data_IF_817198451738
#
_entry.id   IF_817198451738
#
_cell.length_a   1.000
_cell.length_b   1.000
_cell.length_c   1.000
_cell.angle_alpha   90.00
_cell.angle_beta   90.00
_cell.angle_gamma   90.00
#
_symmetry.space_group_name_H-M   'P 1'
#
loop_
_entity.id
_entity.type
_entity.pdbx_description
1 polymer ?
#
# COMPACT_ATOMS: atom_id res chain seq x y z
N UNK A 1 31.21 -12.58 -50.45
CA UNK A 1 29.79 -12.56 -50.33
C UNK A 1 29.69 -12.20 -48.92
N UNK A 2 29.39 -10.94 -48.65
CA UNK A 2 29.42 -10.40 -46.73
C UNK A 2 28.10 -10.09 -47.11
N UNK A 3 27.04 -10.98 -46.21
CA UNK A 3 25.82 -11.43 -45.96
C UNK A 3 25.38 -10.46 -44.72
N UNK A 4 25.49 -8.78 -44.75
CA UNK A 4 24.75 -8.25 -43.82
C UNK A 4 23.34 -8.87 -43.27
N UNK A 5 23.29 -9.55 -41.58
CA UNK A 5 21.98 -9.78 -41.16
C UNK A 5 21.76 -8.06 -40.52
N UNK A 6 21.15 -7.54 -40.99
CA UNK A 6 20.02 -6.38 -40.03
C UNK A 6 19.09 -7.30 -39.70
N UNK A 7 19.58 -7.41 -38.43
CA UNK A 7 18.51 -7.28 -37.13
C UNK A 7 17.39 -6.47 -37.05
N UNK A 8 16.31 -6.33 -37.77
CA UNK A 8 14.81 -5.83 -37.76
C UNK A 8 14.71 -5.96 -36.38
N UNK A 9 14.61 -4.97 -35.49
CA UNK A 9 14.50 -5.05 -34.01
C UNK A 9 12.58 -4.98 -34.56
N UNK A 10 11.98 -6.05 -34.59
CA UNK A 10 10.42 -5.94 -34.59
C UNK A 10 10.42 -5.43 -33.04
N UNK A 11 9.69 -3.79 -33.02
CA UNK A 11 8.98 -3.35 -31.75
C UNK A 11 7.65 -4.48 -31.81
N UNK A 12 7.93 -5.17 -30.76
CA UNK A 12 6.35 -5.88 -30.81
C UNK A 12 5.31 -5.19 -29.82
N UNK A 13 4.54 -4.19 -30.62
CA UNK A 13 3.43 -3.63 -29.64
C UNK A 13 2.33 -4.43 -29.23
N UNK A 14 3.00 -5.35 -28.35
CA UNK A 14 1.72 -6.25 -27.31
C UNK A 14 1.32 -5.29 -26.43
N UNK A 15 0.20 -5.14 -26.50
CA UNK A 15 -0.79 -4.92 -25.08
C UNK A 15 -0.31 -6.19 -24.31
N UNK A 16 0.64 -5.74 -23.34
CA UNK A 16 0.37 -6.72 -22.05
C UNK A 16 -1.11 -6.81 -20.82
N UNK A 17 -1.64 -7.84 -20.42
CA UNK A 17 -2.06 -7.64 -19.36
C UNK A 17 -1.37 -6.63 -17.88
N UNK A 18 -1.80 -6.00 -17.64
CA UNK A 18 -0.93 -5.10 -16.59
C UNK A 18 -0.34 -6.17 -15.56
N UNK A 19 1.04 -5.69 -15.31
CA UNK A 19 1.65 -6.94 -14.28
C UNK A 19 0.73 -6.59 -13.38
N UNK A 20 0.03 -5.49 -12.35
CA UNK A 20 -0.85 -5.94 -11.08
C UNK A 20 -2.17 -5.91 -11.64
N UNK A 21 -2.86 -6.72 -10.30
CA UNK A 21 -4.59 -6.21 -10.52
C UNK A 21 -5.15 -5.28 -9.87
N UNK A 22 -3.80 -5.12 -8.84
CA UNK A 22 -3.77 -3.27 -8.06
C UNK A 22 -2.73 -3.16 -7.30
N UNK A 23 -2.07 -1.99 -6.66
CA UNK A 23 -0.58 -1.88 -6.20
C UNK A 23 -0.45 -1.74 -4.71
N UNK A 24 -1.42 -1.40 -4.16
CA UNK A 24 -1.45 -1.59 -2.53
C UNK A 24 -1.17 -2.63 -2.18
N UNK A 25 -1.16 -3.61 -2.99
CA UNK A 25 -0.51 -4.97 -2.37
C UNK A 25 0.46 -5.64 -2.89
N UNK A 26 1.68 -4.93 -3.62
CA UNK A 26 2.45 -5.27 -4.23
C UNK A 26 3.74 -5.57 -3.14
N UNK A 27 4.05 -4.90 -2.90
CA UNK A 27 4.61 -5.40 -1.17
C UNK A 27 4.41 -4.29 -0.16
N UNK A 28 4.45 -5.35 1.06
CA UNK A 28 3.95 -4.66 2.22
C UNK A 28 5.58 -3.74 3.04
N UNK A 29 6.36 -4.10 2.21
CA UNK A 29 7.94 -3.10 3.00
C UNK A 29 8.65 -2.21 1.79
N UNK A 30 7.36 -1.34 1.35
CA UNK A 30 7.59 -0.28 0.73
C UNK A 30 8.10 0.82 1.13
N UNK A 31 6.83 1.00 2.55
CA UNK A 31 6.67 2.17 3.25
C UNK A 31 6.40 1.48 4.37
N UNK A 32 7.39 1.61 5.84
CA UNK A 32 7.60 0.78 7.23
C UNK A 32 7.13 1.56 8.41
N UNK A 33 7.29 1.07 9.57
CA UNK A 33 6.59 1.92 10.37
C UNK A 33 7.98 2.02 10.90
N UNK A 34 9.15 1.80 10.76
CA UNK A 34 10.30 2.66 10.95
C UNK A 34 10.43 3.75 10.09
N UNK A 35 9.90 3.94 8.92
CA UNK A 35 9.88 5.01 8.16
C UNK A 35 9.71 6.17 8.66
N UNK A 36 10.11 7.51 8.77
CA UNK A 36 9.78 8.82 9.68
C UNK A 36 8.34 9.40 9.46
N UNK A 37 7.64 9.65 10.56
CA UNK A 37 6.62 10.52 10.48
C UNK A 37 6.58 11.45 10.78
N UNK A 38 5.73 12.59 10.06
CA UNK A 38 5.57 13.95 10.67
C UNK A 38 4.51 13.62 11.65
N UNK A 39 3.95 12.93 12.30
CA UNK A 39 3.07 13.03 13.42
C UNK A 39 3.43 13.72 14.63
N UNK A 40 2.69 13.94 15.24
CA UNK A 40 3.33 15.15 16.40
C UNK A 40 2.58 14.87 17.52
N UNK A 41 0.89 15.39 17.61
CA UNK A 41 0.14 15.46 18.63
C UNK A 41 -1.45 15.18 18.15
N UNK A 42 -1.76 14.67 18.49
CA UNK A 42 -3.54 14.47 19.09
C UNK A 42 -4.09 15.38 19.77
N UNK A 43 -5.23 16.43 19.52
CA UNK A 43 -5.65 16.84 20.95
C UNK A 43 -6.92 16.84 20.62
N UNK A 44 -8.17 16.04 21.80
CA UNK A 44 -9.07 16.16 21.88
C UNK A 44 -10.05 17.45 21.91
N UNK A 45 -11.07 17.68 20.42
CA UNK A 45 -11.73 19.05 20.62
C UNK A 45 -13.19 18.79 20.73
N UNK A 46 -13.17 17.85 21.69
CA UNK A 46 -14.94 17.83 22.04
C UNK A 46 -15.59 16.60 20.89
N UNK A 47 -17.09 17.04 21.10
CA UNK A 47 -18.38 15.98 20.18
C UNK A 47 -18.51 17.38 19.12
N UNK A 48 -19.19 16.79 18.09
CA UNK A 48 -20.16 18.04 17.25
C UNK A 48 -20.53 17.23 16.12
N UNK A 49 -21.66 17.94 15.37
CA UNK A 49 -21.90 17.34 14.42
C UNK A 49 -21.09 17.60 12.99
N UNK A 50 -21.04 16.30 12.53
CA UNK A 50 -20.31 16.40 11.18
C UNK A 50 -20.80 15.46 10.05
N UNK A 51 -21.08 15.68 9.00
CA UNK A 51 -21.41 14.95 8.05
C UNK A 51 -20.48 14.09 7.23
N UNK A 52 -20.23 12.74 7.54
CA UNK A 52 -19.41 11.66 7.26
C UNK A 52 -19.74 10.64 6.04
N UNK A 53 -19.05 10.18 5.40
CA UNK A 53 -19.24 8.98 4.71
C UNK A 53 -19.48 7.92 5.33
N UNK A 54 -20.39 6.87 5.15
CA UNK A 54 -19.96 5.30 5.76
C UNK A 54 -20.82 4.49 4.50
N UNK A 55 -19.62 3.91 4.04
CA UNK A 55 -19.64 2.57 2.69
C UNK A 55 -20.91 1.42 3.30
N UNK A 56 -20.82 1.39 4.78
CA UNK A 56 -21.69 0.75 4.98
C UNK A 56 -23.28 0.02 4.36
N UNK A 57 -23.71 1.44 4.96
CA UNK A 57 -24.90 1.66 4.12
C UNK A 57 -25.37 2.42 2.67
N UNK A 58 -23.62 2.70 2.59
CA UNK A 58 -23.33 3.31 1.06
C UNK A 58 -23.82 4.71 0.91
N UNK A 59 -23.94 5.55 2.37
CA UNK A 59 -24.34 6.88 2.41
C UNK A 59 -23.40 8.17 2.91
N UNK A 60 -24.35 9.10 2.89
CA UNK A 60 -23.30 10.35 3.59
C UNK A 60 -24.51 10.06 5.02
N UNK A 61 -23.61 10.34 6.10
CA UNK A 61 -24.93 10.59 7.53
C UNK A 61 -23.86 11.61 7.91
N UNK A 62 -24.98 12.24 8.88
CA UNK A 62 -25.15 13.02 10.19
C UNK A 62 -24.69 12.38 11.33
N UNK A 63 -23.03 12.84 12.27
CA UNK A 63 -23.09 12.33 13.32
C UNK A 63 -22.67 13.18 14.07
N UNK A 64 -23.14 12.45 15.37
CA UNK A 64 -22.51 13.43 16.77
C UNK A 64 -21.23 12.77 16.83
N UNK A 65 -20.31 12.65 15.97
CA UNK A 65 -18.92 12.60 16.43
C UNK A 65 -17.93 12.80 17.23
N UNK A 66 -17.05 12.40 17.64
CA UNK A 66 -15.81 12.58 18.70
C UNK A 66 -14.86 12.97 17.63
N UNK A 67 -14.44 14.15 17.97
CA UNK A 67 -13.08 15.20 16.83
C UNK A 67 -12.27 15.60 17.76
N UNK A 68 -11.31 14.84 16.99
CA UNK A 68 -9.90 14.93 17.47
C UNK A 68 -9.25 15.77 16.16
N UNK A 69 -7.83 17.18 16.76
CA UNK A 69 -7.37 17.76 15.75
C UNK A 69 -5.84 16.95 16.25
N UNK A 70 -5.56 16.47 14.86
CA UNK A 70 -4.46 15.78 14.22
C UNK A 70 -3.27 16.86 14.02
N UNK A 71 -1.66 17.26 14.66
CA UNK A 71 -0.74 17.78 14.27
C UNK A 71 0.20 17.13 13.56
N UNK A 72 0.96 17.87 12.64
CA UNK A 72 2.09 17.19 12.06
C UNK A 72 3.00 18.20 11.95
N UNK A 73 4.53 17.70 12.10
CA UNK A 73 5.65 18.54 12.51
C UNK A 73 5.96 19.36 11.39
N UNK A 74 5.83 19.48 9.81
CA UNK A 74 5.56 20.23 8.89
C UNK A 74 4.63 21.51 8.60
N UNK A 75 3.64 21.65 10.25
CA UNK A 75 2.46 22.54 10.36
C UNK A 75 1.25 22.14 9.54
N UNK A 76 0.93 21.56 8.90
CA UNK A 76 -0.36 20.80 8.33
C UNK A 76 -0.96 20.08 9.62
N UNK A 77 -2.54 20.04 9.53
CA UNK A 77 -3.66 19.38 10.55
C UNK A 77 -4.14 18.85 9.51
N UNK A 78 -5.09 17.86 10.34
CA UNK A 78 -6.51 17.43 10.20
C UNK A 78 -7.32 17.06 11.41
N UNK A 79 -8.10 16.94 10.86
CA UNK A 79 -9.35 17.06 11.81
C UNK A 79 -10.23 15.14 11.76
N UNK A 80 -9.98 14.73 12.71
CA UNK A 80 -9.81 13.29 12.74
C UNK A 80 -11.41 13.17 13.40
N UNK A 81 -12.29 12.43 12.47
CA UNK A 81 -13.99 12.63 12.90
C UNK A 81 -14.35 10.88 13.11
N UNK A 82 -14.42 10.95 14.08
CA UNK A 82 -14.75 9.35 14.83
C UNK A 82 -15.81 8.93 15.20
N UNK A 83 -16.46 8.37 14.71
CA UNK A 83 -18.05 7.86 14.99
C UNK A 83 -18.53 7.69 16.17
N UNK A 84 -19.86 8.54 16.64
CA UNK A 84 -20.41 8.14 18.18
C UNK A 84 -20.54 6.56 18.53
N UNK A 85 -20.50 5.76 17.60
CA UNK A 85 -20.47 4.13 17.79
C UNK A 85 -19.76 3.78 18.39
N UNK A 86 -18.69 4.20 18.28
CA UNK A 86 -17.14 3.30 19.61
C UNK A 86 -17.83 4.48 20.99
N UNK A 87 -18.98 4.69 21.69
CA UNK A 87 -19.39 4.65 22.45
C UNK A 87 -18.84 5.94 24.14
N UNK A 88 -17.27 5.97 23.74
CA UNK A 88 -16.56 6.49 24.60
C UNK A 88 -15.57 7.69 23.64
N UNK A 89 -15.22 8.92 24.28
CA UNK A 89 -13.57 9.48 23.57
C UNK A 89 -12.66 8.34 23.87
N UNK A 90 -12.36 7.75 24.85
CA UNK A 90 -11.16 6.68 24.92
C UNK A 90 -11.26 5.96 24.24
N UNK A 91 -12.70 5.06 23.46
CA UNK A 91 -12.56 4.11 22.70
C UNK A 91 -12.02 4.96 21.47
N UNK A 92 -13.05 6.26 20.85
CA UNK A 92 -12.73 6.66 19.74
C UNK A 92 -11.41 7.07 19.52
N UNK A 93 -10.46 7.40 20.73
CA UNK A 93 -9.36 8.01 21.01
C UNK A 93 -7.85 6.93 20.37
N UNK A 94 -8.11 5.50 20.43
CA UNK A 94 -8.00 4.43 20.24
C UNK A 94 -7.47 4.55 18.60
N UNK A 95 -8.57 4.63 17.84
CA UNK A 95 -8.59 4.45 16.42
C UNK A 95 -7.73 5.69 15.98
N UNK A 96 -7.75 6.88 16.57
CA UNK A 96 -6.88 8.04 16.18
C UNK A 96 -5.49 7.84 16.50
N UNK A 97 -5.05 7.11 17.72
CA UNK A 97 -3.66 6.93 17.84
C UNK A 97 -3.12 5.91 16.89
N UNK A 98 -3.83 5.00 16.18
CA UNK A 98 -3.60 4.07 15.06
C UNK A 98 -3.56 4.06 13.99
N UNK A 99 -4.24 5.05 13.65
CA UNK A 99 -4.10 5.57 12.12
C UNK A 99 -3.32 7.18 11.67
N UNK A 100 -3.20 8.18 12.68
CA UNK A 100 -2.36 9.15 13.12
C UNK A 100 -1.05 8.87 12.28
N UNK A 101 0.25 8.26 13.09
CA UNK A 101 1.09 7.94 13.08
C UNK A 101 1.11 7.46 11.37
N UNK A 102 0.99 6.58 10.54
CA UNK A 102 0.77 6.41 9.86
C UNK A 102 0.81 6.85 8.66
N UNK A 103 -0.88 7.59 9.16
CA UNK A 103 -0.95 9.10 7.65
C UNK A 103 0.20 10.26 7.87
N UNK A 104 0.46 10.19 9.24
CA UNK A 104 2.11 11.23 9.15
C UNK A 104 3.22 10.70 8.43
N UNK A 105 3.57 9.68 8.12
CA UNK A 105 4.22 9.15 7.40
C UNK A 105 4.47 9.70 6.03
N UNK A 106 3.22 9.84 5.56
CA UNK A 106 2.88 10.64 3.92
C UNK A 106 3.55 11.64 3.69
N UNK A 107 4.03 11.66 2.80
CA UNK A 107 4.87 12.82 2.67
C UNK A 107 3.95 13.92 2.14
N UNK A 108 4.71 15.02 2.66
CA UNK A 108 3.98 16.42 3.34
C UNK A 108 2.56 16.81 1.86
N UNK A 109 3.62 16.65 0.57
CA UNK A 109 2.80 16.59 -0.63
C UNK A 109 1.53 15.92 -0.67
N UNK A 110 1.72 14.35 -0.20
CA UNK A 110 0.57 13.66 0.02
C UNK A 110 -0.82 13.94 0.69
N UNK A 111 -0.49 15.08 1.48
CA UNK A 111 -1.25 15.70 2.98
C UNK A 111 -1.37 16.67 2.03
N UNK A 112 -1.19 17.54 1.20
CA UNK A 112 -1.43 18.72 1.21
C UNK A 112 -2.98 19.16 1.36
N UNK A 113 -4.04 18.46 0.66
CA UNK A 113 -5.36 18.72 0.70
C UNK A 113 -6.07 17.62 1.73
N UNK A 114 -5.55 16.93 2.97
CA UNK A 114 -6.02 16.03 3.68
C UNK A 114 -6.29 17.00 4.47
N UNK A 115 -7.91 17.28 5.15
CA UNK A 115 -8.25 18.11 5.88
C UNK A 115 -8.68 16.95 6.73
N UNK A 116 -9.94 16.31 6.43
CA UNK A 116 -10.23 15.10 7.33
C UNK A 116 -10.38 13.89 7.33
N UNK A 117 -10.31 13.03 8.48
CA UNK A 117 -9.92 11.34 8.40
C UNK A 117 -11.53 11.09 8.77
N UNK A 118 -12.06 10.18 8.12
CA UNK A 118 -13.24 9.62 8.95
C UNK A 118 -13.07 8.32 9.20
N UNK A 119 -13.35 7.85 10.49
CA UNK A 119 -13.47 6.79 11.17
C UNK A 119 -14.57 6.16 11.72
N UNK A 120 -15.08 4.85 10.84
CA UNK A 120 -16.65 4.38 11.34
C UNK A 120 -15.79 3.01 11.43
N UNK A 121 -16.89 2.27 12.30
CA UNK A 121 -16.78 1.23 12.52
C UNK A 121 -17.40 -0.47 10.77
N UNK A 122 -16.71 -1.56 11.62
CA UNK A 122 -17.07 -2.38 10.16
C UNK A 122 -15.97 -2.93 9.20
N UNK A 123 -16.36 -3.23 7.97
CA UNK A 123 -15.69 -3.90 7.44
C UNK A 123 -15.49 -3.38 5.91
N UNK A 124 -16.08 -2.09 5.80
CA UNK A 124 -15.69 -1.76 4.28
C UNK A 124 -14.38 -1.36 3.90
N UNK A 125 -14.05 -0.91 2.63
CA UNK A 125 -12.65 -0.95 2.04
C UNK A 125 -12.28 0.63 2.53
N UNK A 126 -11.05 1.00 2.82
CA UNK A 126 -10.89 1.77 2.59
C UNK A 126 -10.98 3.72 1.35
N UNK A 127 -11.12 4.82 1.97
CA UNK A 127 -11.28 5.46 -0.02
C UNK A 127 -10.78 6.80 0.88
N UNK A 128 -10.75 7.24 -0.65
CA UNK A 128 -9.73 9.06 -0.68
C UNK A 128 -10.67 9.92 -1.53
N UNK A 129 -10.84 11.31 -1.14
CA UNK A 129 -11.66 12.19 -1.74
C UNK A 129 -12.19 13.02 -1.11
N UNK A 130 -12.74 14.07 -1.48
CA UNK A 130 -13.69 15.34 -0.71
C UNK A 130 -12.63 15.67 0.19
N UNK A 131 -11.37 16.19 0.06
CA UNK A 131 -10.25 16.57 0.68
C UNK A 131 -10.42 15.63 2.12
N UNK A 132 -10.51 14.50 2.04
CA UNK A 132 -10.68 13.03 3.21
C UNK A 132 -10.25 11.58 3.17
N UNK A 133 -9.52 10.88 4.03
CA UNK A 133 -9.64 9.87 4.09
C UNK A 133 -10.41 9.26 5.05
N UNK A 134 -11.29 8.53 4.33
CA UNK A 134 -12.12 7.49 4.67
C UNK A 134 -11.71 6.03 5.49
N UNK A 135 -11.64 5.70 6.65
CA UNK A 135 -11.81 4.11 7.23
C UNK A 135 -12.63 3.61 7.84
N UNK A 136 -12.70 2.52 7.70
CA UNK A 136 -13.93 1.18 8.43
C UNK A 136 -12.65 0.10 9.55
N UNK A 137 -13.07 0.04 10.80
CA UNK A 137 -11.91 -0.02 11.54
C UNK A 137 -11.68 -1.39 11.62
N UNK A 138 -12.94 -2.36 11.35
CA UNK A 138 -12.26 -3.88 10.92
C UNK A 138 -11.33 -4.21 9.61
N UNK A 139 -11.80 -3.24 8.43
CA UNK A 139 -10.73 -3.45 7.57
C UNK A 139 -9.28 -2.66 7.44
N UNK A 140 -9.38 -1.92 8.16
CA UNK A 140 -7.79 -0.84 8.72
C UNK A 140 -7.25 -1.61 10.06
N UNK A 141 -7.63 -2.72 10.98
CA UNK A 141 -6.99 -3.17 11.72
C UNK A 141 -6.14 -4.35 10.74
N UNK A 142 -7.20 -4.79 9.81
CA UNK A 142 -6.20 -6.10 9.32
C UNK A 142 -5.66 -5.33 8.44
N UNK A 143 -5.58 -4.11 7.78
CA UNK A 143 -4.14 -3.82 6.92
C UNK A 143 -2.93 -3.76 7.37
N UNK A 144 -3.48 -3.04 8.74
CA UNK A 144 -2.52 -2.66 9.97
C UNK A 144 -1.58 -3.89 10.60
N UNK A 145 -2.51 -5.08 10.67
CA UNK A 145 -1.85 -6.52 10.86
C UNK A 145 -1.18 -6.79 9.69
N UNK A 146 -1.61 -6.74 8.42
CA UNK A 146 -0.65 -7.13 7.62
C UNK A 146 0.44 -6.59 6.88
N UNK A 147 0.62 -5.34 7.21
CA UNK A 147 1.76 -4.26 7.35
C UNK A 147 1.53 -3.50 5.81
N UNK A 148 0.30 -3.40 5.38
CA UNK A 148 -0.13 -2.24 3.84
C UNK A 148 -1.01 -1.08 4.56
N UNK A 149 -0.76 -0.65 5.79
CA UNK A 149 -1.26 0.67 5.63
C UNK A 149 -0.78 1.72 5.09
N UNK A 150 0.66 1.73 4.94
CA UNK A 150 1.45 3.15 4.39
C UNK A 150 1.07 2.40 2.64
N UNK A 151 0.59 1.67 2.58
CA UNK A 151 0.68 1.27 0.52
C UNK A 151 -0.99 1.80 0.59
N UNK A 152 -1.73 1.27 1.22
CA UNK A 152 -3.10 2.24 1.31
C UNK A 152 -3.44 3.41 0.81
N UNK A 153 -2.72 3.65 2.28
CA UNK A 153 -3.10 5.40 2.56
C UNK A 153 -2.62 6.21 1.40
N UNK A 154 -1.30 5.89 0.73
CA UNK A 154 -0.36 6.53 -0.32
C UNK A 154 -1.39 6.26 -1.35
N UNK A 155 -2.30 5.35 -1.89
CA UNK A 155 -3.29 5.15 -2.98
C UNK A 155 -4.55 6.30 -2.68
N UNK A 156 -4.91 6.53 -1.13
CA UNK A 156 -6.20 7.19 -0.83
C UNK A 156 -5.91 8.43 -0.89
N UNK A 157 -4.51 8.82 -0.51
CA UNK A 157 -3.59 10.62 -0.67
C UNK A 157 -3.27 10.91 -1.76
N UNK A 158 -3.45 9.99 -2.81
CA UNK A 158 -3.21 10.25 -4.95
C UNK A 158 -4.83 10.84 -4.70
N UNK A 159 -5.87 10.05 -4.48
CA UNK A 159 -7.27 10.62 -4.50
C UNK A 159 -7.28 12.10 -3.77
N UNK A 160 -6.92 12.34 -2.56
CA UNK A 160 -7.10 13.59 -2.27
C UNK A 160 -6.31 14.72 -2.57
N UNK A 161 -4.79 14.18 -2.69
CA UNK A 161 -3.99 15.28 -3.08
C UNK A 161 -3.62 15.41 -4.33
N UNK A 162 -3.89 14.68 -5.40
CA UNK A 162 -3.23 14.58 -6.79
C UNK A 162 -4.36 14.44 -7.69
N UNK A 163 -5.26 13.70 -7.59
CA UNK A 163 -6.63 13.86 -8.70
C UNK A 163 -6.97 15.14 -9.18
N UNK A 164 -7.52 15.92 -8.22
CA UNK A 164 -7.68 17.33 -9.00
C UNK A 164 -6.78 18.20 -9.91
N UNK A 165 -5.69 17.93 -9.51
CA UNK A 165 -4.74 18.74 -10.24
C UNK A 165 -4.01 18.00 -11.78
N UNK A 166 -3.81 16.35 -11.50
CA UNK A 166 -3.27 15.82 -12.40
C UNK A 166 -4.09 14.59 -13.17
N UNK A 167 -5.36 14.47 -12.43
CA UNK A 167 -6.04 12.86 -13.24
C UNK A 167 -6.39 13.58 -14.47
N UNK A 168 -6.87 14.48 -14.82
CA UNK A 168 -7.10 15.53 -16.22
C UNK A 168 -6.62 16.49 -17.04
N UNK A 169 -5.18 16.37 -16.63
CA UNK A 169 -3.99 17.44 -16.99
C UNK A 169 -3.68 16.82 -18.02
N UNK A 170 -3.86 17.64 -19.66
CA UNK A 170 -3.31 17.16 -20.59
C UNK A 170 -1.86 16.25 -20.63
N UNK A 171 -1.01 16.45 -20.09
CA UNK A 171 0.47 15.97 -20.12
C UNK A 171 -0.08 14.66 -19.10
N UNK A 172 -0.73 14.62 -18.23
CA UNK A 172 -1.14 13.19 -17.86
C UNK A 172 -1.30 12.27 -18.30
N UNK A 173 -2.15 12.38 -18.95
CA UNK A 173 -3.20 12.03 -19.96
C UNK A 173 -2.41 11.65 -21.42
N UNK A 174 -1.67 12.22 -22.07
CA UNK A 174 -0.37 12.23 -22.85
C UNK A 174 0.45 10.97 -22.33
N UNK A 175 0.74 11.21 -21.12
CA UNK A 175 1.89 10.21 -20.54
C UNK A 175 1.07 8.69 -20.56
N UNK A 176 -0.09 8.59 -19.83
CA UNK A 176 -0.67 7.69 -19.86
C UNK A 176 -1.02 7.26 -21.67
N UNK A 177 -1.66 7.79 -22.10
CA UNK A 177 -1.81 7.58 -24.23
C UNK A 177 -0.45 6.71 -24.34
N UNK A 178 0.91 7.44 -24.14
CA UNK A 178 2.49 7.15 -24.42
C UNK A 178 3.46 6.06 -24.18
N UNK A 179 2.22 5.40 -22.69
CA UNK A 179 2.69 4.21 -22.36
C UNK A 179 2.20 2.67 -22.57
N UNK A 180 0.98 3.62 -23.36
CA UNK A 180 0.35 2.12 -23.98
C UNK A 180 -0.17 1.06 -23.21
N UNK A 181 -0.13 1.12 -21.74
CA UNK A 181 -0.47 -0.03 -20.57
C UNK A 181 -0.66 0.93 -19.06
N UNK A 182 -0.97 0.06 -18.51
CA UNK A 182 -1.19 0.87 -17.11
C UNK A 182 -0.92 -0.40 -16.26
N UNK A 183 -0.36 0.20 -14.92
CA UNK A 183 0.48 -0.44 -13.95
C UNK A 183 -0.44 -1.66 -12.90
N UNK A 184 -1.94 -1.36 -13.47
CA UNK A 184 -2.61 -2.84 -13.42
C UNK A 184 -4.06 -2.82 -13.37
N UNK A 185 -4.42 -3.88 -13.84
CA UNK A 185 -5.96 -3.90 -14.09
C UNK A 185 -6.78 -2.91 -13.40
N UNK A 186 -6.97 -3.09 -12.46
CA UNK A 186 -7.62 -1.59 -11.60
C UNK A 186 -7.51 -0.43 -12.22
N UNK A 187 -6.70 0.30 -12.42
CA UNK A 187 -5.88 1.22 -13.05
C UNK A 187 -6.26 1.41 -14.13
N UNK A 188 -6.50 0.28 -15.01
CA UNK A 188 -6.69 0.28 -16.49
C UNK A 188 -8.31 0.53 -17.00
N UNK A 189 -9.34 -0.15 -16.17
CA UNK A 189 -10.27 -0.28 -16.11
C UNK A 189 -11.23 0.94 -15.75
N UNK A 190 -10.66 1.92 -14.82
CA UNK A 190 -10.68 3.11 -14.29
C UNK A 190 -10.10 3.79 -14.67
N UNK A 191 -9.61 4.41 -15.97
CA UNK A 191 -8.26 4.95 -16.14
C UNK A 191 -7.97 6.24 -15.59
N UNK A 192 -9.55 7.02 -15.28
CA UNK A 192 -9.66 8.51 -15.47
C UNK A 192 -9.11 8.55 -14.04
N UNK A 193 -10.13 7.63 -12.71
CA UNK A 193 -10.22 7.91 -11.54
C UNK A 193 -9.04 7.45 -10.68
N UNK A 194 -8.68 6.17 -11.00
CA UNK A 194 -7.72 5.08 -10.56
C UNK A 194 -5.85 5.33 -10.84
N UNK A 195 -5.97 6.07 -12.26
CA UNK A 195 -4.35 5.60 -12.76
C UNK A 195 -3.24 6.38 -11.86
N UNK A 196 -3.98 7.31 -11.00
CA UNK A 196 -2.55 8.62 -10.58
C UNK A 196 -2.41 7.93 -8.92
N UNK A 197 -3.84 7.41 -8.27
CA UNK A 197 -3.26 6.21 -6.99
C UNK A 197 -3.08 5.10 -7.30
N UNK A 198 -3.19 4.44 -7.88
CA UNK A 198 -2.50 3.08 -8.61
C UNK A 198 -0.88 3.55 -9.09
N UNK A 199 -0.72 4.29 -9.39
CA UNK A 199 0.60 4.96 -9.97
C UNK A 199 2.10 5.09 -8.86
N UNK A 200 1.13 6.08 -8.26
CA UNK A 200 1.64 6.85 -7.36
C UNK A 200 2.96 6.07 -6.41
N UNK A 201 2.49 4.77 -5.92
CA UNK A 201 2.55 4.11 -4.93
C UNK A 201 4.39 3.08 -5.42
N UNK A 202 3.36 2.76 -6.70
CA UNK A 202 4.59 1.93 -7.84
C UNK A 202 5.90 2.65 -8.09
N UNK A 203 5.42 4.35 -8.64
CA UNK A 203 6.50 5.44 -8.91
C UNK A 203 7.40 5.52 -7.56
N UNK A 204 7.09 6.09 -6.36
CA UNK A 204 7.73 5.60 -5.15
C UNK A 204 9.14 4.34 -4.80
N UNK A 205 8.21 3.85 -5.03
CA UNK A 205 9.04 2.16 -4.96
C UNK A 205 10.17 2.31 -5.79
N UNK A 206 9.79 2.35 -7.06
CA UNK A 206 10.70 2.39 -8.15
C UNK A 206 12.19 3.49 -8.07
N UNK A 207 11.79 4.68 -7.60
CA UNK A 207 12.70 5.95 -7.85
C UNK A 207 13.18 5.86 -6.56
N UNK A 208 12.61 5.68 -5.01
CA UNK A 208 13.12 6.04 -3.80
C UNK A 208 13.00 5.19 -2.94
N UNK A 209 12.93 3.54 -3.33
CA UNK A 209 12.66 2.36 -2.29
C UNK A 209 12.72 1.25 -3.48
N UNK A 210 13.68 1.15 -4.31
CA UNK A 210 14.00 0.62 -5.18
C UNK A 210 14.76 -1.28 -4.39
N UNK A 211 15.47 -0.67 -3.29
CA UNK A 211 16.46 -1.63 -2.33
C UNK A 211 15.34 -2.45 -1.55
N UNK A 212 13.83 -2.47 -1.33
CA UNK A 212 12.83 -2.72 -0.95
C UNK A 212 11.82 -3.35 -2.05
N UNK A 213 12.24 -3.47 -3.28
CA UNK A 213 11.31 -4.39 -4.20
C UNK A 213 12.07 -5.00 -4.63
N UNK A 214 11.68 -6.09 -5.70
CA UNK A 214 12.84 -7.35 -6.02
C UNK A 214 12.54 -6.66 -7.74
N UNK A 215 14.04 -7.15 -8.15
CA UNK A 215 14.19 -6.87 -9.83
C UNK A 215 12.79 -7.14 -10.59
N UNK A 216 12.86 -7.79 -10.44
CA UNK A 216 11.68 -8.15 -11.41
C UNK A 216 10.15 -6.83 -11.03
N UNK A 217 9.50 -6.82 -9.69
CA UNK A 217 8.65 -6.12 -9.27
C UNK A 217 9.24 -4.06 -10.18
N UNK A 218 10.36 -4.25 -9.93
CA UNK A 218 11.16 -3.01 -10.27
C UNK A 218 11.16 -2.63 -12.34
N UNK A 219 11.37 -3.86 -12.88
CA UNK A 219 11.47 -3.94 -14.49
C UNK A 219 9.69 -4.29 -15.15
N UNK A 220 8.58 -4.59 -14.13
CA UNK A 220 7.75 -4.42 -14.25
C UNK A 220 6.78 -3.33 -14.17
N UNK A 221 7.35 -2.07 -13.23
CA UNK A 221 7.08 -1.00 -12.95
C UNK A 221 7.77 -0.29 -13.73
N UNK A 222 8.77 -0.35 -13.86
CA UNK A 222 9.79 0.46 -15.31
C UNK A 222 8.73 0.67 -16.74
N UNK A 223 8.53 -0.84 -16.85
CA UNK A 223 8.15 -1.46 -18.68
C UNK A 223 6.59 -0.87 -18.38
N UNK A 224 6.17 -0.65 -17.69
CA UNK A 224 4.65 -0.70 -17.44
C UNK A 224 4.26 1.09 -17.70
N UNK A 225 5.10 1.89 -17.11
CA UNK A 225 4.58 2.91 -16.80
C UNK A 225 5.97 4.07 -16.84
N UNK A 226 6.37 3.94 -17.94
CA UNK A 226 7.66 4.86 -18.12
C UNK A 226 7.59 6.42 -18.30
N UNK A 227 6.84 6.69 -19.42
CA UNK A 227 5.97 8.39 -19.41
C UNK A 227 5.85 8.61 -18.30
N UNK A 228 4.11 8.02 -17.19
CA UNK A 228 3.79 8.69 -16.01
C UNK A 228 5.24 8.79 -14.90
N UNK A 229 6.11 7.98 -15.15
CA UNK A 229 7.41 8.14 -14.24
C UNK A 229 8.08 9.19 -14.39
N UNK A 230 8.24 9.70 -15.48
CA UNK A 230 8.97 10.84 -16.45
C UNK A 230 8.01 11.78 -15.98
N UNK A 231 6.84 11.70 -16.10
CA UNK A 231 6.18 12.78 -15.47
C UNK A 231 5.89 13.36 -14.21
N UNK A 232 5.99 12.29 -13.23
CA UNK A 232 5.96 12.33 -11.98
C UNK A 232 7.43 12.47 -11.35
N UNK A 233 8.61 13.02 -12.37
CA UNK A 233 9.61 12.98 -12.02
C UNK A 233 9.96 14.66 -12.24
N UNK A 234 8.85 15.31 -12.89
CA UNK A 234 9.11 16.30 -13.59
C UNK A 234 8.27 17.50 -12.69
N UNK A 235 7.68 16.72 -11.76
CA UNK A 235 7.16 17.15 -10.57
C UNK A 235 7.69 17.97 -9.33
N UNK A 236 8.75 16.75 -9.98
CA UNK A 236 10.19 17.27 -8.34
C UNK A 236 9.15 17.47 -6.82
N UNK A 237 8.30 16.26 -6.62
CA UNK A 237 7.65 16.09 -5.38
C UNK A 237 8.51 15.91 -4.42
N UNK A 238 8.11 16.88 -2.98
CA UNK A 238 8.94 16.87 -1.91
C UNK A 238 8.19 15.20 -1.17
N UNK A 239 9.11 14.17 -0.59
CA UNK A 239 8.53 12.89 -0.14
C UNK A 239 8.76 13.26 1.12
N UNK A 240 9.25 14.25 1.85
CA UNK A 240 9.68 14.49 3.27
C UNK A 240 7.92 14.09 3.72
N UNK A 241 8.20 13.22 5.04
CA UNK A 241 8.93 12.82 5.69
C UNK A 241 9.51 11.45 5.29
N UNK A 242 8.71 10.76 3.95
CA UNK A 242 9.18 9.31 4.12
C UNK A 242 10.51 8.79 3.70
N UNK A 243 11.53 9.72 3.24
CA UNK A 243 12.76 9.50 3.01
C UNK A 243 13.48 9.67 3.84
N UNK A 244 13.18 10.72 5.30
CA UNK A 244 14.03 11.08 6.29
C UNK A 244 14.89 11.90 6.00
N UNK A 245 16.01 12.56 6.36
CA UNK A 245 16.42 13.81 7.08
C UNK A 245 17.78 13.49 5.48
N UNK A 246 18.07 12.07 5.38
CA UNK A 246 19.04 11.40 4.20
C UNK A 246 18.69 11.48 3.14
N UNK A 247 19.47 12.47 2.67
CA UNK A 247 19.85 12.80 1.15
C UNK A 247 19.98 11.55 0.68
N UNK A 248 19.41 10.58 -0.59
CA UNK A 248 19.61 9.29 -0.69
C UNK A 248 21.26 8.75 -1.48
N UNK A 249 21.96 7.57 -0.91
CA UNK A 249 22.71 6.89 -1.50
C UNK A 249 23.07 5.59 -0.56
N UNK A 250 22.84 4.95 -0.91
CA UNK A 250 23.45 3.22 -0.75
C UNK A 250 23.32 3.19 0.93
N UNK A 251 21.98 3.15 1.95
CA UNK A 251 22.04 2.62 3.15
C UNK A 251 21.30 0.99 2.36
N UNK A 252 22.42 -0.09 2.30
CA UNK A 252 21.94 -1.43 2.55
C UNK A 252 21.34 -1.49 3.90
N UNK A 253 20.43 -1.28 4.21
CA UNK A 253 19.63 -1.52 5.30
C UNK A 253 19.56 -3.05 5.73
N UNK A 254 20.64 -3.45 6.38
CA UNK A 254 20.67 -4.98 7.09
C UNK A 254 19.11 -5.63 7.09
N UNK A 255 19.14 -6.77 6.68
CA UNK A 255 17.57 -7.29 6.59
C UNK A 255 17.37 -7.11 8.22
N UNK A 256 15.76 -7.03 8.52
CA UNK A 256 15.00 -6.66 9.93
C UNK A 256 15.50 -8.12 10.42
N UNK A 257 14.86 -8.70 11.81
CA UNK A 257 15.25 -9.62 12.33
C UNK A 257 14.50 -10.59 11.49
N UNK A 258 13.19 -10.48 10.79
CA UNK A 258 12.50 -11.53 10.55
C UNK A 258 12.59 -10.92 8.94
N UNK A 259 12.44 -11.37 7.69
CA UNK A 259 12.39 -10.85 6.57
C UNK A 259 11.33 -12.28 5.77
N UNK A 260 10.69 -11.98 4.39
CA UNK A 260 10.44 -12.74 4.07
C UNK A 260 11.01 -12.01 2.60
N UNK A 261 11.62 -13.81 1.89
CA UNK A 261 12.43 -13.22 0.65
C UNK A 261 11.63 -13.95 -0.43
N UNK A 262 11.29 -14.90 0.12
CA UNK A 262 10.63 -15.16 -1.49
C UNK A 262 9.03 -16.27 -1.26
N UNK A 263 8.71 -16.58 -2.35
CA UNK A 263 7.55 -17.76 -2.09
C UNK A 263 7.47 -17.99 -3.64
N UNK A 264 7.63 -19.21 -3.77
CA UNK A 264 8.31 -20.46 -4.97
C UNK A 264 7.07 -21.50 -4.67
N UNK A 265 6.93 -21.99 -5.94
CA UNK A 265 7.18 -21.39 -7.19
C UNK A 265 5.51 -20.53 -7.30
N UNK A 266 5.91 -18.81 -7.28
CA UNK A 266 4.28 -17.82 -7.72
C UNK A 266 4.49 -17.47 -9.40
N UNK A 267 3.20 -17.89 -9.94
CA UNK A 267 2.39 -18.54 -9.41
C UNK A 267 2.14 -20.19 -8.91
N UNK A 268 1.18 -20.14 -7.78
CA UNK A 268 1.36 -21.88 -7.24
C UNK A 268 0.32 -22.60 -8.00
N UNK A 269 0.19 -24.01 -8.06
CA UNK A 269 -1.02 -24.29 -7.99
C UNK A 269 -1.05 -25.54 -7.22
N UNK A 270 -0.40 -26.35 -6.45
CA UNK A 270 -0.50 -27.42 -5.64
C UNK A 270 0.17 -26.99 -4.29
N UNK A 271 1.53 -26.37 -3.87
CA UNK A 271 2.03 -26.12 -3.13
C UNK A 271 2.75 -24.85 -3.52
N UNK A 272 3.28 -24.19 -2.53
CA UNK A 272 4.56 -23.54 -2.27
C UNK A 272 5.53 -23.05 -0.68
N UNK A 273 6.44 -23.00 -1.47
CA UNK A 273 7.60 -22.66 -0.10
C UNK A 273 7.65 -20.86 0.09
N UNK A 274 7.71 -20.85 1.31
CA UNK A 274 7.66 -19.29 1.49
C UNK A 274 9.32 -19.57 2.49
N UNK A 275 9.73 -18.71 1.72
CA UNK A 275 11.40 -18.59 2.41
C UNK A 275 11.36 -17.36 2.97
N UNK A 276 11.99 -17.51 4.44
CA UNK A 276 11.58 -16.87 5.53
C UNK A 276 13.49 -16.11 5.94
N UNK A 277 14.15 -15.04 6.20
CA UNK A 277 15.14 -15.29 6.63
C UNK A 277 15.12 -14.57 8.25
N UNK A 278 15.47 -15.12 9.45
CA UNK A 278 15.41 -14.68 10.35
C UNK A 278 16.65 -14.61 11.45
N UNK A 279 16.94 -13.39 12.35
CA UNK A 279 17.58 -13.46 13.11
C UNK A 279 18.28 -14.30 14.36
N UNK A 280 17.37 -14.90 14.61
CA UNK A 280 16.99 -15.01 15.98
C UNK A 280 16.09 -16.71 15.71
N UNK A 281 15.75 -17.52 17.00
CA UNK A 281 15.27 -18.60 16.68
C UNK A 281 13.85 -18.32 17.36
N UNK A 282 12.38 -18.30 16.70
CA UNK A 282 11.64 -17.98 17.21
C UNK A 282 10.51 -18.96 16.50
N UNK A 283 9.52 -18.97 17.58
CA UNK A 283 8.27 -19.67 16.73
C UNK A 283 7.39 -18.93 15.76
N UNK A 284 7.49 -19.59 14.22
CA UNK A 284 6.84 -19.31 13.16
C UNK A 284 5.55 -19.64 12.80
N UNK A 285 4.01 -18.91 12.53
CA UNK A 285 2.80 -18.63 12.17
C UNK A 285 2.93 -18.45 10.45
N UNK A 286 2.05 -18.94 9.61
CA UNK A 286 2.04 -18.45 8.34
C UNK A 286 0.34 -18.06 8.17
N UNK A 287 0.09 -17.51 7.42
CA UNK A 287 -1.34 -16.50 7.56
C UNK A 287 -1.78 -17.00 6.12
N UNK A 288 -2.49 -16.89 5.66
CA UNK A 288 -2.98 -16.62 4.04
C UNK A 288 -4.45 -15.94 4.05
N UNK A 289 -4.61 -14.88 3.30
CA UNK A 289 -5.90 -14.07 3.34
C UNK A 289 -6.09 -13.82 1.78
N UNK A 290 -7.37 -13.49 1.30
CA UNK A 290 -7.78 -13.32 0.33
C UNK A 290 -7.68 -11.76 0.18
N UNK A 291 -7.76 -11.10 -1.05
CA UNK A 291 -7.86 -9.66 -1.00
C UNK A 291 -8.86 -8.89 -0.31
N UNK A 292 -10.08 -9.80 0.08
CA UNK A 292 -10.62 -9.14 1.09
C UNK A 292 -10.11 -8.94 2.69
N UNK A 293 -8.98 -9.44 2.39
CA UNK A 293 -8.29 -9.49 3.80
C UNK A 293 -8.91 -11.29 4.52
N UNK A 294 -9.95 -11.71 4.21
CA UNK A 294 -10.37 -12.77 4.91
C UNK A 294 -9.28 -14.05 5.29
N UNK A 295 -9.34 -14.26 6.46
CA UNK A 295 -8.63 -15.76 6.28
C UNK A 295 -8.51 -16.94 5.81
N UNK A 296 -7.86 -17.23 4.95
CA UNK A 296 -8.34 -18.35 3.94
C UNK A 296 -7.21 -19.63 4.29
N UNK A 297 -6.08 -19.61 5.07
CA UNK A 297 -5.22 -20.75 5.13
C UNK A 297 -4.16 -20.19 6.55
N UNK A 298 -4.51 -21.02 7.82
CA UNK A 298 -3.40 -20.73 8.67
C UNK A 298 -2.91 -22.15 9.12
N UNK A 299 -1.38 -21.76 9.20
CA UNK A 299 -0.84 -22.89 9.90
C UNK A 299 0.29 -22.53 10.65
N UNK A 300 0.64 -23.00 11.74
CA UNK A 300 1.42 -23.01 12.99
C UNK A 300 2.66 -23.92 12.56
N UNK A 301 3.72 -23.15 12.06
CA UNK A 301 5.04 -23.61 11.73
C UNK A 301 6.13 -24.25 12.64
N UNK A 302 5.64 -24.15 14.20
CA UNK A 302 6.43 -24.21 15.15
C UNK A 302 7.24 -23.53 15.76
N UNK A 303 8.67 -23.90 16.34
CA UNK A 303 9.79 -23.21 16.42
C UNK A 303 11.01 -23.49 15.39
N UNK A 304 11.21 -21.94 14.74
CA UNK A 304 12.13 -22.22 13.35
C UNK A 304 13.61 -22.22 13.82
N UNK A 305 14.56 -22.42 13.49
CA UNK A 305 16.07 -21.86 14.22
C UNK A 305 16.44 -20.59 13.26
N UNK A 306 17.26 -19.57 13.50
CA UNK A 306 17.73 -18.65 12.83
C UNK A 306 18.31 -18.88 11.28
N UNK A 307 18.72 -18.54 10.82
CA UNK A 307 18.77 -18.52 9.66
C UNK A 307 17.66 -18.42 8.40
N UNK A 308 18.08 -18.86 7.00
CA UNK A 308 16.95 -19.05 6.39
C UNK A 308 16.07 -20.45 6.11
N UNK A 309 14.84 -20.09 6.31
CA UNK A 309 14.31 -21.55 6.56
C UNK A 309 12.90 -21.28 5.25
N UNK A 310 12.68 -22.45 4.41
CA UNK A 310 11.35 -22.82 3.89
C UNK A 310 10.36 -23.27 4.44
N UNK A 311 8.97 -22.55 4.30
CA UNK A 311 8.01 -22.80 5.17
C UNK A 311 6.85 -23.55 3.98
N UNK A 312 6.71 -24.48 4.11
CA UNK A 312 6.17 -25.10 2.57
C UNK A 312 4.13 -25.25 3.09
N UNK A 313 3.53 -24.69 2.57
CA UNK A 313 2.16 -24.68 2.32
C UNK A 313 1.73 -25.57 1.36
N UNK A 314 0.22 -26.20 1.57
CA UNK A 314 -0.44 -26.95 0.97
C UNK A 314 -1.59 -25.87 0.59
N UNK A 315 -1.77 -25.37 -0.79
CA UNK A 315 -2.89 -24.36 -1.45
C UNK A 315 -3.41 -24.72 -2.48
N UNK A 316 -3.72 -26.41 -2.76
CA UNK A 316 -4.80 -26.94 -3.32
C UNK A 316 -5.81 -27.00 -2.63
N UNK A 317 -6.48 -26.20 -2.13
CA UNK A 317 -7.74 -25.89 -1.20
C UNK A 317 -8.26 -24.37 -1.49
N UNK A 318 -7.46 -23.48 -1.95
CA UNK A 318 -7.61 -22.14 -2.37
C UNK A 318 -7.59 -22.10 -3.93
N UNK A 319 -8.94 -21.29 -4.27
CA UNK A 319 -9.73 -20.95 -5.51
C UNK A 319 -8.23 -20.43 -6.02
N UNK A 320 -8.25 -20.17 -7.65
CA UNK A 320 -7.32 -19.36 -8.44
C UNK A 320 -7.95 -18.17 -7.70
N UNK A 321 -6.58 -17.38 -8.02
CA UNK A 321 -6.76 -15.76 -7.45
C UNK A 321 -5.44 -15.23 -6.85
N UNK A 322 -5.75 -14.22 -6.59
CA UNK A 322 -4.16 -13.08 -5.42
C UNK A 322 -4.71 -13.74 -3.90
N UNK A 323 -4.18 -13.80 -3.26
CA UNK A 323 -3.40 -14.20 -1.86
C UNK A 323 -2.45 -13.13 -1.16
N UNK A 324 -2.67 -12.97 -0.16
CA UNK A 324 -1.93 -12.07 0.73
C UNK A 324 -0.82 -13.56 1.97
N UNK A 325 0.49 -13.69 1.64
CA UNK A 325 0.80 -14.63 2.50
C UNK A 325 1.41 -13.75 3.82
N UNK A 326 1.32 -13.65 4.80
CA UNK A 326 1.58 -13.22 5.98
C UNK A 326 2.15 -14.36 6.70
N UNK A 327 3.45 -14.09 7.26
CA UNK A 327 4.81 -15.00 8.19
C UNK A 327 5.01 -14.37 9.21
N UNK A 328 4.36 -14.50 10.54
CA UNK A 328 5.14 -14.00 11.77
C UNK A 328 5.86 -14.64 12.68
N UNK A 329 6.76 -14.04 13.30
CA UNK A 329 7.58 -14.48 14.17
C UNK A 329 7.84 -13.01 15.22
N UNK A 330 8.29 -14.01 16.43
CA UNK A 330 9.04 -13.09 17.42
C UNK A 330 7.63 -11.83 17.89
N UNK A 331 6.65 -11.54 16.96
CA UNK A 331 6.12 -10.35 17.29
C UNK A 331 5.63 -9.54 16.55
N UNK A 332 7.00 -9.59 15.06
CA UNK A 332 6.91 -9.49 13.90
C UNK A 332 6.13 -9.95 12.56
N UNK A 333 5.78 -9.04 11.73
CA UNK A 333 5.07 -9.58 10.83
C UNK A 333 5.44 -9.07 9.76
N UNK A 334 6.12 -9.77 8.39
CA UNK A 334 6.10 -10.15 7.07
C UNK A 334 5.12 -10.47 6.13
N UNK A 335 4.79 -9.63 5.18
CA UNK A 335 3.88 -10.40 3.84
C UNK A 335 4.26 -10.05 2.73
N UNK A 336 3.78 -11.07 1.63
CA UNK A 336 3.96 -10.93 0.21
C UNK A 336 2.74 -11.45 -0.74
N UNK A 337 2.77 -11.14 -1.41
CA UNK A 337 1.23 -11.53 -2.89
C UNK A 337 2.03 -13.18 -2.91
N UNK A 338 0.90 -13.95 -2.81
CA UNK A 338 0.64 -15.56 -3.99
C UNK A 338 0.04 -15.39 -4.71
N UNK A 339 -0.02 -15.46 -5.95
CA UNK A 339 -0.84 -15.99 -7.03
C UNK A 339 -1.43 -17.31 -7.23
N UNK A 340 -1.93 -18.17 -7.29
CA UNK A 340 -2.92 -19.10 -7.38
C UNK A 340 -3.36 -19.34 -8.75
N UNK A 341 -2.76 -20.31 -9.62
CA UNK A 341 -3.30 -20.98 -10.67
C UNK A 341 -3.99 -22.38 -10.41
N UNK A 342 -4.64 -22.51 -11.44
CA UNK A 342 -5.17 -24.01 -12.04
C UNK A 342 -4.89 -24.49 -13.22
#
# INVERSE_FOLDING_TARGET
MRVLLLLLALAISGHGDPPFSGTVWVDPDIVTAADPTAFESVSYSGRGMRTIYDRRPAAWIQVNAYLFEVAFSDGTTAEFIVNPEFGSESAARVHVDAYAPPIGRLSTYLRKDMREVWINGGDAAFGGGNNSILIHTEYGQRTLRNGFIEEVLIHEAGHTSMDAEHAQAEAWLAAQAADGDFISTYARDNSIREDIAESILPYFAYRYRSDRITDLVRQQIESAIPNRIAYLDGLGLDWSPMLGSGTGVDAVETPGPLALKEIYPNPATHHVDVQVEMQSAAAVSVQVFDLAGRLVLERAMGSQAAGTVDLSLDVRSLPAGLYVVSVAADGRRVARILAVTR
#
